data_IF_191786613708
#
_entry.id   IF_191786613708
#
_cell.length_a   1.000
_cell.length_b   1.000
_cell.length_c   1.000
_cell.angle_alpha   90.00
_cell.angle_beta   90.00
_cell.angle_gamma   90.00
#
_symmetry.space_group_name_H-M   'P 1'
#
loop_
_entity.id
_entity.type
_entity.pdbx_description
1 polymer ?
#
# COMPACT_ATOMS: atom_id res chain seq x y z
N UNK A 1 6.63 7.21 -38.68
CA UNK A 1 6.14 8.42 -37.66
C UNK A 1 7.33 9.37 -37.60
N UNK A 2 7.72 9.88 -37.33
CA UNK A 2 9.30 11.00 -36.78
C UNK A 2 8.12 11.35 -35.08
N UNK A 3 9.23 11.03 -34.28
CA UNK A 3 9.20 11.50 -32.74
C UNK A 3 8.70 12.77 -32.55
N UNK A 4 9.40 14.01 -33.67
CA UNK A 4 9.15 14.95 -32.83
C UNK A 4 7.73 15.62 -33.72
N UNK A 5 6.97 14.88 -34.69
CA UNK A 5 5.87 14.91 -34.94
C UNK A 5 4.97 14.53 -33.93
N UNK A 6 5.56 13.38 -33.56
CA UNK A 6 4.51 12.46 -32.61
C UNK A 6 4.30 13.80 -31.36
N UNK A 7 5.29 14.35 -30.57
CA UNK A 7 5.43 14.97 -29.35
C UNK A 7 4.26 16.03 -29.59
N UNK A 8 4.49 16.78 -30.74
CA UNK A 8 3.84 18.28 -31.20
C UNK A 8 1.88 17.50 -31.30
N UNK A 9 1.90 16.48 -31.86
CA UNK A 9 0.42 16.51 -32.06
C UNK A 9 0.17 15.66 -30.81
N UNK A 10 0.42 15.22 -29.12
CA UNK A 10 -0.08 15.68 -28.00
C UNK A 10 -0.26 16.92 -27.38
N UNK A 11 0.58 17.82 -27.77
CA UNK A 11 0.03 19.23 -27.09
C UNK A 11 -0.52 20.16 -27.74
N UNK A 12 -1.08 19.64 -29.08
CA UNK A 12 -2.23 20.65 -29.71
C UNK A 12 -3.45 20.67 -29.37
N UNK A 13 -4.05 19.30 -28.61
CA UNK A 13 -5.08 19.71 -27.86
C UNK A 13 -6.49 19.74 -28.53
N UNK A 14 -6.30 18.94 -29.91
CA UNK A 14 -7.19 18.78 -30.47
C UNK A 14 -8.53 17.10 -30.55
N UNK A 15 -9.88 17.19 -31.30
CA UNK A 15 -10.49 16.40 -30.91
C UNK A 15 -10.09 14.74 -30.97
N UNK A 16 -8.79 14.88 -31.81
CA UNK A 16 -8.29 13.38 -31.89
C UNK A 16 -8.15 12.61 -31.13
N UNK A 17 -8.32 13.31 -29.40
CA UNK A 17 -7.87 12.69 -28.19
C UNK A 17 -9.31 11.53 -28.07
N UNK A 18 -10.58 12.62 -28.56
CA UNK A 18 -11.45 12.00 -28.41
C UNK A 18 -11.69 10.30 -28.86
N UNK A 19 -11.27 10.72 -30.08
CA UNK A 19 -11.45 9.61 -30.98
C UNK A 19 -10.21 8.28 -30.96
N UNK A 20 -9.66 8.41 -30.16
CA UNK A 20 -8.07 7.76 -29.83
C UNK A 20 -9.14 7.09 -28.38
N UNK A 21 -10.07 7.46 -27.82
CA UNK A 21 -10.37 7.11 -26.21
C UNK A 21 -11.57 6.56 -26.86
N UNK A 22 -12.16 6.42 -28.06
CA UNK A 22 -13.62 6.02 -28.47
C UNK A 22 -13.54 4.34 -29.19
N UNK A 23 -12.10 4.33 -29.75
CA UNK A 23 -11.92 3.23 -30.47
C UNK A 23 -11.07 2.18 -29.23
N UNK A 24 -11.12 2.39 -28.20
CA UNK A 24 -10.45 1.34 -26.96
C UNK A 24 -11.28 0.41 -26.88
N UNK A 25 -10.97 -0.68 -26.68
CA UNK A 25 -11.98 -1.92 -26.16
C UNK A 25 -12.06 -1.33 -24.35
N UNK A 26 -13.05 -1.48 -23.96
CA UNK A 26 -13.44 -1.25 -22.74
C UNK A 26 -12.60 -2.76 -22.02
N UNK A 27 -11.37 -1.91 -21.39
CA UNK A 27 -10.73 -2.68 -19.76
C UNK A 27 -11.51 -2.20 -18.83
N UNK A 28 -11.63 -2.98 -18.24
CA UNK A 28 -12.26 -3.20 -17.05
C UNK A 28 -11.11 -2.40 -15.55
N UNK A 29 -12.12 -1.65 -14.78
CA UNK A 29 -10.46 -1.02 -14.35
C UNK A 29 -10.61 -2.08 -13.04
N UNK A 30 -9.14 -2.22 -12.43
CA UNK A 30 -8.48 -2.97 -11.53
C UNK A 30 -9.61 -2.93 -10.05
N UNK A 31 -9.99 -3.99 -10.03
CA UNK A 31 -10.72 -4.17 -8.42
C UNK A 31 -9.48 -3.27 -7.48
N UNK A 32 -9.83 -2.46 -6.36
CA UNK A 32 -9.23 -1.89 -5.85
C UNK A 32 -8.66 -3.02 -4.92
N UNK A 33 -7.15 -2.29 -4.03
CA UNK A 33 -7.03 -3.63 -3.04
C UNK A 33 -7.59 -3.24 -1.76
N UNK A 34 -8.55 -2.07 -1.06
CA UNK A 34 -9.69 -2.13 -0.42
C UNK A 34 -10.90 -1.55 -0.56
N UNK A 35 -11.69 -2.06 0.11
CA UNK A 35 -13.49 -1.47 -0.15
C UNK A 35 -13.40 -0.16 0.74
N UNK A 36 -12.42 0.44 1.39
CA UNK A 36 -12.75 1.36 2.20
C UNK A 36 -12.08 3.17 1.17
N UNK A 37 -12.73 3.74 1.60
CA UNK A 37 -12.41 4.94 0.56
C UNK A 37 -10.83 5.14 0.92
N UNK A 38 -9.88 5.82 0.27
CA UNK A 38 -8.58 6.50 1.23
C UNK A 38 -8.55 7.49 0.61
N UNK A 39 -7.59 8.76 1.95
CA UNK A 39 -7.49 10.02 1.16
C UNK A 39 -5.75 10.02 0.93
N UNK A 40 -5.19 10.13 0.30
CA UNK A 40 -3.51 10.82 0.20
C UNK A 40 -3.57 12.14 1.08
N UNK A 41 -2.32 11.73 1.90
CA UNK A 41 -1.57 12.87 2.64
C UNK A 41 -0.02 12.97 2.80
N UNK A 42 0.66 14.35 2.59
CA UNK A 42 1.96 14.15 2.04
C UNK A 42 2.70 13.98 4.21
N UNK A 43 3.54 13.29 4.36
CA UNK A 43 4.35 13.25 5.65
C UNK A 43 5.62 13.19 4.71
N UNK A 44 6.32 14.53 5.71
CA UNK A 44 7.92 14.45 5.74
C UNK A 44 8.81 13.35 6.48
N UNK A 45 9.17 12.50 6.17
CA UNK A 45 10.24 11.50 6.94
C UNK A 45 11.62 11.86 6.86
N UNK A 46 13.00 11.76 8.18
CA UNK A 46 14.06 11.46 7.80
C UNK A 46 14.35 10.60 6.65
N UNK A 47 15.54 10.53 5.75
CA UNK A 47 15.89 9.86 4.47
C UNK A 47 16.46 8.26 4.97
N UNK A 48 16.82 8.54 6.18
CA UNK A 48 17.21 7.23 6.53
C UNK A 48 16.20 6.01 6.97
N UNK A 49 15.23 7.08 7.60
CA UNK A 49 13.51 6.37 7.97
C UNK A 49 12.69 5.80 6.97
N UNK A 50 13.14 6.53 5.70
CA UNK A 50 12.08 6.31 4.66
C UNK A 50 13.20 4.93 4.12
N UNK A 51 14.38 5.03 3.79
CA UNK A 51 14.98 3.97 2.83
C UNK A 51 14.96 2.92 4.07
N UNK A 52 15.00 2.70 5.42
CA UNK A 52 14.30 1.11 6.30
C UNK A 52 13.08 0.78 5.56
N UNK A 53 12.32 1.87 5.64
CA UNK A 53 11.00 1.41 5.22
C UNK A 53 10.70 0.54 4.07
N UNK A 54 11.68 1.27 2.84
CA UNK A 54 11.40 0.54 1.66
C UNK A 54 12.45 -0.58 1.35
N UNK A 55 13.12 -0.81 2.46
CA UNK A 55 14.15 -1.94 2.52
C UNK A 55 12.80 -3.42 2.57
N UNK A 56 12.12 -3.08 4.17
CA UNK A 56 11.46 -3.73 4.75
C UNK A 56 10.21 -4.27 3.58
N UNK A 57 9.81 -3.18 3.22
CA UNK A 57 8.88 -3.40 2.17
C UNK A 57 9.36 -4.29 0.85
N UNK A 58 10.54 -4.18 0.06
CA UNK A 58 10.98 -4.68 -1.27
C UNK A 58 11.21 -5.77 -0.44
N UNK A 59 11.87 -6.64 0.89
CA UNK A 59 12.15 -7.71 1.66
C UNK A 59 10.90 -8.51 1.25
N UNK A 60 9.35 -7.30 1.79
CA UNK A 60 8.27 -8.39 1.52
C UNK A 60 7.20 -8.40 0.77
N UNK A 61 7.63 -7.94 -0.63
CA UNK A 61 6.91 -7.76 -2.01
C UNK A 61 6.18 -6.94 -1.99
N UNK A 62 5.94 -5.75 -0.88
CA UNK A 62 4.72 -5.37 -0.30
C UNK A 62 5.48 -3.47 -1.00
N UNK A 63 4.08 -2.72 -1.61
CA UNK A 63 3.99 -1.12 -1.99
C UNK A 63 4.94 -0.75 -0.71
N UNK A 64 5.64 0.29 -0.76
CA UNK A 64 6.24 1.06 0.30
C UNK A 64 4.86 2.06 1.31
N UNK A 65 4.26 2.05 0.50
CA UNK A 65 2.95 2.83 0.97
C UNK A 65 2.12 1.46 1.62
N UNK A 66 1.89 0.80 1.05
CA UNK A 66 0.94 -0.14 1.47
C UNK A 66 1.41 -0.70 2.90
N UNK A 67 2.82 -0.80 3.09
CA UNK A 67 3.39 -1.16 4.19
C UNK A 67 3.32 -0.11 5.31
N UNK A 68 4.13 1.37 4.97
CA UNK A 68 3.59 2.73 5.89
C UNK A 68 1.84 2.32 6.62
N UNK A 69 0.97 2.38 5.37
CA UNK A 69 -0.46 2.15 5.80
C UNK A 69 -0.29 1.27 6.72
N UNK A 70 0.13 -0.15 7.10
CA UNK A 70 -0.36 -1.20 7.61
C UNK A 70 0.61 -0.63 8.98
N UNK A 71 1.50 -0.08 8.94
CA UNK A 71 1.95 0.07 10.34
C UNK A 71 1.48 1.13 10.97
N UNK A 72 1.01 2.58 10.30
CA UNK A 72 -0.16 3.40 10.67
C UNK A 72 -1.30 2.55 11.73
N UNK A 73 -1.93 1.57 10.92
CA UNK A 73 -3.08 1.19 11.12
C UNK A 73 -3.18 0.29 12.37
N UNK A 74 -1.66 -0.52 12.40
CA UNK A 74 -0.82 -1.60 13.53
C UNK A 74 -0.75 -0.59 14.97
N UNK A 75 -0.04 0.48 14.77
CA UNK A 75 0.10 1.40 15.94
C UNK A 75 -1.00 2.72 16.10
N UNK A 76 -2.10 2.32 15.90
CA UNK A 76 -3.56 2.86 16.12
C UNK A 76 -4.15 1.65 16.85
N UNK A 77 -4.18 0.98 16.30
CA UNK A 77 -4.84 -0.64 17.00
C UNK A 77 -4.42 -0.87 18.43
N UNK A 78 -2.70 -0.67 18.25
CA UNK A 78 -2.23 -0.82 19.77
C UNK A 78 -2.54 0.21 20.86
N UNK A 79 -3.36 1.59 20.57
CA UNK A 79 -2.87 2.87 20.93
C UNK A 79 -4.90 2.82 21.82
N UNK A 80 -5.41 1.73 21.06
CA UNK A 80 -6.59 1.42 21.12
C UNK A 80 -7.35 0.84 22.35
N UNK A 81 -6.15 0.59 23.46
CA UNK A 81 -6.29 -0.39 24.66
C UNK A 81 -7.58 -1.24 25.41
N UNK A 82 -8.45 -1.45 23.87
CA UNK A 82 -9.56 -1.87 24.09
C UNK A 82 -9.74 -3.79 23.84
N UNK A 83 -8.46 -4.09 23.49
CA UNK A 83 -8.17 -5.41 23.04
C UNK A 83 -8.22 -5.82 24.27
N UNK A 84 -9.27 -6.28 24.98
CA UNK A 84 -9.01 -7.34 26.01
C UNK A 84 -8.99 -8.80 25.83
N UNK A 85 -7.44 -9.39 25.60
CA UNK A 85 -7.34 -10.89 25.57
C UNK A 85 -7.90 -11.26 26.91
N UNK A 86 -8.15 -12.68 26.48
CA UNK A 86 -8.58 -13.98 27.31
C UNK A 86 -7.40 -14.31 28.15
N UNK A 87 -7.42 -14.20 29.00
CA UNK A 87 -6.46 -14.70 30.27
C UNK A 87 -6.23 -16.02 29.97
N UNK A 88 -6.84 -16.71 29.60
CA UNK A 88 -6.48 -18.29 29.55
C UNK A 88 -5.85 -17.98 28.21
N UNK A 89 -5.94 -17.60 27.27
CA UNK A 89 -4.92 -17.96 26.05
C UNK A 89 -3.57 -16.66 26.17
N UNK A 90 -3.86 -15.81 27.13
CA UNK A 90 -2.68 -15.06 27.41
C UNK A 90 -1.40 -16.31 27.92
N UNK A 91 -2.21 -16.73 29.68
CA UNK A 91 -1.73 -18.44 30.22
C UNK A 91 -1.13 -19.28 28.99
N UNK A 92 -1.74 -19.67 28.19
CA UNK A 92 -1.45 -20.62 27.60
C UNK A 92 -0.52 -20.51 26.47
N UNK A 93 -0.13 -18.64 26.13
CA UNK A 93 1.02 -18.08 25.08
C UNK A 93 2.17 -18.31 25.89
N UNK A 94 2.13 -18.22 27.05
CA UNK A 94 3.36 -17.56 28.38
C UNK A 94 3.78 -19.03 28.89
N UNK A 95 2.87 -20.10 28.74
CA UNK A 95 3.13 -21.70 29.12
C UNK A 95 4.19 -22.15 27.46
N UNK A 96 3.35 -21.91 26.67
CA UNK A 96 4.34 -22.24 25.61
C UNK A 96 5.72 -21.55 24.96
N UNK A 97 5.66 -20.55 25.34
CA UNK A 97 7.11 -19.74 25.75
C UNK A 97 8.16 -20.32 26.70
N UNK A 98 7.53 -20.38 27.95
CA UNK A 98 8.03 -20.85 29.20
C UNK A 98 8.59 -22.63 28.75
N UNK A 99 7.94 -23.17 28.01
CA UNK A 99 8.51 -24.49 27.72
C UNK A 99 8.55 -24.79 26.08
N UNK A 100 9.82 -23.90 25.72
CA UNK A 100 9.80 -24.40 23.86
C UNK A 100 9.84 -26.01 24.11
N UNK A 101 8.72 -26.52 23.65
CA UNK A 101 8.89 -27.65 22.99
C UNK A 101 10.13 -27.99 22.45
N UNK A 102 11.16 -28.75 22.67
CA UNK A 102 11.89 -29.44 22.02
C UNK A 102 12.08 -30.19 21.14
N UNK A 103 12.43 -29.76 19.71
CA UNK A 103 12.37 -30.24 18.71
C UNK A 103 13.33 -31.24 18.19
#
# INVERSE_FOLDING_TARGET
MNREDATRQFHEGGDRLAELVDDGQPVGLPTPDTDVPMVSRSVRLPLDTYERVRAVAEARGLGVTTLMRQWIEAGLADLDDSATVSLADVRRALAALAHPTAA
#
